data_IF_976700672392
#
_entry.id   IF_976700672392
#
_cell.length_a   1.000
_cell.length_b   1.000
_cell.length_c   1.000
_cell.angle_alpha   90.00
_cell.angle_beta   90.00
_cell.angle_gamma   90.00
#
_symmetry.space_group_name_H-M   'P 1'
#
loop_
_entity.id
_entity.type
_entity.pdbx_description
1 polymer ?
#
# COMPACT_ATOMS: atom_id res chain seq x y z
N UNK A 1 10.11 -20.83 17.29
CA UNK A 1 10.47 -19.35 17.63
C UNK A 1 9.81 -18.39 16.25
N UNK A 2 9.25 -18.36 15.83
CA UNK A 2 8.13 -16.95 16.85
C UNK A 2 8.21 -15.47 15.82
N UNK A 3 6.98 -15.51 15.03
CA UNK A 3 6.99 -13.79 14.61
C UNK A 3 6.96 -13.82 12.95
N UNK A 4 5.68 -14.25 12.45
CA UNK A 4 5.67 -13.96 10.78
C UNK A 4 5.27 -12.72 11.10
N UNK A 5 5.94 -11.75 10.62
CA UNK A 5 5.28 -10.09 10.14
C UNK A 5 4.32 -10.31 8.67
N UNK A 6 3.20 -11.08 8.98
CA UNK A 6 2.21 -11.20 7.88
C UNK A 6 1.19 -10.75 8.27
N UNK A 7 0.88 -9.15 8.80
CA UNK A 7 -0.33 -8.51 9.10
C UNK A 7 0.03 -6.82 8.98
N UNK A 8 -0.67 -6.61 7.44
CA UNK A 8 -0.70 -4.91 7.84
C UNK A 8 -1.56 -4.80 6.20
N UNK A 9 -1.10 -5.29 5.13
CA UNK A 9 -2.04 -5.13 4.28
C UNK A 9 -3.37 -6.07 3.49
N UNK A 10 -3.91 -6.77 5.31
CA UNK A 10 -5.13 -7.02 5.33
C UNK A 10 -6.36 -6.58 5.64
N UNK A 11 -6.13 -4.98 6.09
CA UNK A 11 -6.90 -3.95 6.56
C UNK A 11 -7.51 -3.29 5.22
N UNK A 12 -7.02 -2.77 4.19
CA UNK A 12 -7.66 -2.72 3.21
C UNK A 12 -8.02 -3.36 2.32
N UNK A 13 -7.54 -4.92 2.82
CA UNK A 13 -8.34 -6.08 1.89
C UNK A 13 -9.47 -6.85 2.74
N UNK A 14 -9.94 -6.44 3.59
CA UNK A 14 -11.13 -6.38 4.67
C UNK A 14 -12.10 -5.58 4.27
N UNK A 15 -11.69 -4.20 4.20
CA UNK A 15 -12.67 -3.05 3.40
C UNK A 15 -13.49 -3.49 1.87
N UNK A 16 -12.26 -4.16 1.07
CA UNK A 16 -13.13 -3.89 -0.19
C UNK A 16 -13.79 -5.49 -0.69
N UNK A 17 -14.02 -6.24 0.11
CA UNK A 17 -14.90 -7.23 -0.07
C UNK A 17 -16.90 -7.46 0.53
N UNK A 18 -16.33 -6.15 0.69
CA UNK A 18 -18.40 -5.77 1.61
C UNK A 18 -19.15 -5.19 0.06
N UNK A 19 -19.63 -6.24 -0.23
CA UNK A 19 -21.03 -6.68 -1.13
C UNK A 19 -20.85 -7.94 -1.65
N UNK A 20 -22.35 -8.80 -1.08
CA UNK A 20 -23.17 -9.52 -1.94
C UNK A 20 -24.05 -10.16 -0.65
N UNK A 21 -25.49 -10.03 -1.39
CA UNK A 21 -26.16 -10.67 -1.04
C UNK A 21 -27.07 -9.86 -0.44
N UNK A 22 -28.53 -9.40 -0.95
CA UNK A 22 -29.65 -8.98 -0.17
C UNK A 22 -30.84 -10.07 0.38
N UNK A 23 -30.63 -9.72 1.51
CA UNK A 23 -31.99 -10.75 2.50
C UNK A 23 -32.38 -9.49 3.59
N UNK A 24 -33.44 -9.34 3.54
CA UNK A 24 -33.72 -8.65 5.00
C UNK A 24 -33.51 -8.67 6.04
N UNK A 25 -33.21 -8.50 6.92
CA UNK A 25 -32.82 -8.27 8.67
C UNK A 25 -32.26 -7.05 9.21
N UNK A 26 -33.49 -6.76 10.01
CA UNK A 26 -33.10 -4.88 11.00
C UNK A 26 -32.26 -5.57 12.17
N UNK A 27 -31.00 -4.70 12.04
CA UNK A 27 -30.06 -4.84 13.43
C UNK A 27 -28.70 -4.42 13.41
N UNK A 28 -28.32 -3.02 13.68
CA UNK A 28 -27.02 -2.50 14.51
C UNK A 28 -26.43 -2.68 13.07
N UNK A 29 -26.79 -0.63 12.49
CA UNK A 29 -25.46 0.12 12.26
C UNK A 29 -24.53 0.09 13.13
N UNK A 30 -23.68 -0.48 13.64
CA UNK A 30 -22.41 -0.47 14.28
C UNK A 30 -21.39 0.67 13.33
N UNK A 31 -20.85 1.61 14.09
CA UNK A 31 -19.87 2.32 13.83
C UNK A 31 -18.37 1.35 13.29
N UNK A 32 -18.21 0.58 12.36
CA UNK A 32 -16.89 0.27 12.24
C UNK A 32 -15.96 1.55 11.37
N UNK A 33 -15.42 2.32 12.88
CA UNK A 33 -14.48 3.52 12.21
C UNK A 33 -14.09 3.74 11.02
N UNK A 34 -14.93 4.74 10.18
CA UNK A 34 -14.63 4.88 8.71
C UNK A 34 -12.59 5.00 8.73
N UNK A 35 -11.99 4.33 8.05
CA UNK A 35 -10.84 4.55 8.05
C UNK A 35 -10.47 5.97 7.60
N UNK A 36 -9.96 6.69 8.29
CA UNK A 36 -9.53 8.46 8.17
C UNK A 36 -8.46 8.66 7.04
N UNK A 37 -8.87 9.75 7.01
CA UNK A 37 -7.11 9.69 6.12
C UNK A 37 -6.43 9.75 7.08
N UNK A 38 -6.18 10.18 8.12
CA UNK A 38 -4.88 10.06 9.58
C UNK A 38 -4.52 8.96 8.85
N UNK A 39 -5.72 7.75 9.36
CA UNK A 39 -5.66 6.21 9.24
C UNK A 39 -4.73 5.94 8.07
N UNK A 40 -4.67 6.54 7.26
CA UNK A 40 -4.60 6.11 5.77
C UNK A 40 -3.10 6.74 5.49
N UNK A 41 -2.69 7.80 6.22
CA UNK A 41 -1.30 8.21 6.03
C UNK A 41 -0.64 7.22 7.30
N UNK A 42 -1.02 7.29 8.36
CA UNK A 42 -0.38 6.20 9.01
C UNK A 42 -0.18 4.88 8.50
N UNK A 43 -0.53 4.20 7.72
CA UNK A 43 -0.41 2.98 6.84
C UNK A 43 0.39 3.27 5.81
N UNK A 44 0.33 4.49 5.08
CA UNK A 44 1.12 4.33 3.67
C UNK A 44 2.82 4.92 4.90
N UNK A 45 2.73 5.45 5.23
CA UNK A 45 3.65 6.06 6.28
C UNK A 45 5.01 4.37 6.31
N UNK A 46 4.10 3.61 7.48
CA UNK A 46 4.95 2.55 7.57
C UNK A 46 5.39 1.23 6.27
N UNK A 47 4.24 1.62 5.11
CA UNK A 47 4.41 1.10 3.97
C UNK A 47 5.69 1.95 3.64
N UNK A 48 5.95 2.62 3.45
CA UNK A 48 7.06 3.28 3.18
C UNK A 48 8.49 3.16 3.31
N UNK A 49 8.77 2.67 4.82
CA UNK A 49 9.42 2.20 5.89
C UNK A 49 9.93 1.07 5.41
N UNK A 50 8.83 -0.07 5.17
CA UNK A 50 8.67 -1.56 4.82
C UNK A 50 10.48 -1.78 4.14
N UNK A 51 11.46 -2.48 4.49
CA UNK A 51 12.23 -3.15 3.62
C UNK A 51 11.76 -3.60 2.37
N UNK A 52 12.21 -3.37 1.06
CA UNK A 52 12.25 -3.24 -0.25
C UNK A 52 13.44 -3.70 -0.64
N UNK A 53 13.22 -4.52 -2.21
CA UNK A 53 14.44 -4.96 -3.13
C UNK A 53 14.90 -3.09 -4.14
N UNK A 54 15.98 -2.91 -3.86
CA UNK A 54 16.30 -2.25 -5.26
C UNK A 54 16.80 -2.76 -6.25
N UNK A 55 16.48 -1.99 -7.67
CA UNK A 55 17.19 -2.53 -8.76
C UNK A 55 18.45 -2.85 -8.40
N UNK A 56 19.08 -4.60 -9.38
CA UNK A 56 20.19 -5.21 -9.13
C UNK A 56 19.83 -6.13 -7.77
N UNK A 57 19.22 -5.80 -6.90
CA UNK A 57 19.00 -7.18 -6.07
C UNK A 57 18.03 -8.31 -6.63
N UNK A 58 18.69 -9.77 -5.88
CA UNK A 58 18.16 -10.67 -6.58
C UNK A 58 16.70 -11.16 -6.52
N UNK A 59 15.53 -10.10 -5.57
CA UNK A 59 14.29 -9.89 -5.13
C UNK A 59 13.58 -8.82 -6.22
N UNK A 60 14.28 -8.14 -6.69
CA UNK A 60 13.65 -6.92 -7.38
C UNK A 60 12.48 -7.51 -9.06
N UNK A 61 11.23 -7.39 -8.41
CA UNK A 61 10.57 -7.86 -9.66
C UNK A 61 10.07 -7.09 -10.91
N UNK A 62 11.40 -6.16 -11.29
CA UNK A 62 11.48 -5.29 -11.83
C UNK A 62 12.91 -5.19 -13.10
N UNK A 63 13.76 -6.39 -12.72
CA UNK A 63 14.95 -6.35 -12.91
C UNK A 63 14.96 -6.41 -14.55
N UNK A 64 14.35 -7.45 -15.01
CA UNK A 64 14.17 -6.71 -16.79
C UNK A 64 14.51 -5.43 -17.30
N UNK A 65 13.88 -4.52 -16.50
CA UNK A 65 13.44 -3.08 -17.00
C UNK A 65 14.72 -2.36 -16.62
N UNK A 66 15.46 -2.28 -16.10
CA UNK A 66 16.50 -1.35 -14.78
C UNK A 66 17.98 -2.04 -15.04
N UNK A 67 18.78 -1.70 -15.22
CA UNK A 67 20.49 -1.80 -14.99
C UNK A 67 20.60 -1.91 -13.50
N UNK A 68 21.53 -3.17 -13.45
CA UNK A 68 21.45 -3.63 -12.03
C UNK A 68 22.81 -1.90 -11.59
N UNK A 69 23.10 -1.78 -10.56
CA UNK A 69 23.58 -0.65 -10.02
C UNK A 69 25.09 -1.21 -10.15
N UNK A 70 25.90 -0.18 -10.67
CA UNK A 70 27.71 -0.52 -10.81
C UNK A 70 28.45 -0.95 -9.72
N UNK A 71 27.93 -0.34 -8.59
CA UNK A 71 28.35 -0.41 -7.07
C UNK A 71 27.41 -0.39 -5.61
N UNK A 72 28.17 -1.19 -5.04
CA UNK A 72 27.30 -1.07 -3.23
C UNK A 72 26.75 0.46 -3.07
N UNK A 73 27.46 1.39 -3.18
CA UNK A 73 27.06 2.98 -2.92
C UNK A 73 25.97 3.65 -3.88
N UNK A 74 25.71 3.14 -4.95
CA UNK A 74 24.83 3.22 -5.85
C UNK A 74 23.63 2.76 -5.58
N UNK A 75 23.71 1.48 -5.14
CA UNK A 75 22.31 0.57 -4.68
C UNK A 75 21.67 1.55 -3.09
N UNK A 76 23.19 1.47 -2.42
CA UNK A 76 22.33 2.29 -0.96
C UNK A 76 21.79 4.00 -1.42
N UNK A 77 22.33 4.48 -2.41
CA UNK A 77 21.81 5.78 -2.89
C UNK A 77 20.56 5.43 -3.29
N UNK A 78 20.51 4.62 -3.92
CA UNK A 78 19.09 3.77 -4.93
C UNK A 78 17.85 4.09 -3.81
N UNK A 79 17.72 3.12 -2.31
CA UNK A 79 17.25 2.68 -1.88
C UNK A 79 17.10 3.56 -1.07
N UNK A 80 17.94 4.51 -0.64
CA UNK A 80 18.02 6.42 0.02
C UNK A 80 16.52 7.03 -1.04
N UNK A 81 17.05 7.14 -2.14
CA UNK A 81 15.79 8.26 -2.86
C UNK A 81 15.02 7.01 -3.01
N UNK A 82 14.71 5.84 -3.42
CA UNK A 82 13.13 4.99 -3.34
C UNK A 82 12.36 5.30 -2.30
N UNK A 83 13.33 5.19 -0.82
CA UNK A 83 12.39 5.69 0.36
C UNK A 83 12.16 6.77 0.22
N UNK A 84 12.27 7.88 0.42
CA UNK A 84 12.27 9.79 -0.12
C UNK A 84 10.96 9.24 -0.63
N UNK A 85 11.27 8.54 -2.25
CA UNK A 85 9.82 8.97 -3.03
C UNK A 85 8.78 8.46 -2.36
N UNK A 86 8.59 6.82 -1.45
CA UNK A 86 7.89 6.42 -1.06
C UNK A 86 7.49 7.23 -0.22
N UNK A 87 7.99 7.96 1.03
CA UNK A 87 7.34 8.68 1.64
C UNK A 87 6.60 9.74 1.36
N UNK A 88 7.00 10.45 0.11
CA UNK A 88 6.08 11.86 -0.73
C UNK A 88 4.91 10.95 -0.87
N UNK A 89 4.91 10.00 -1.87
CA UNK A 89 4.01 9.41 -2.80
C UNK A 89 2.87 9.11 -1.71
N UNK A 90 3.00 8.29 -0.57
CA UNK A 90 2.13 8.21 0.44
C UNK A 90 1.08 9.22 1.15
N UNK A 91 2.12 9.98 0.99
CA UNK A 91 1.31 11.55 1.78
C UNK A 91 0.53 12.03 0.56
N UNK A 92 1.03 12.31 -0.28
CA UNK A 92 -0.06 12.97 -1.39
C UNK A 92 -1.30 11.59 -1.96
N UNK A 93 -0.65 10.88 -1.88
CA UNK A 93 -1.60 9.70 -2.11
C UNK A 93 -2.98 9.81 -1.18
N UNK A 94 -2.97 9.41 -0.21
CA UNK A 94 -3.63 9.49 0.81
C UNK A 94 -4.86 11.21 0.83
N UNK A 95 -4.07 12.15 0.34
CA UNK A 95 -5.04 13.09 0.18
C UNK A 95 -5.75 13.14 -1.35
N UNK A 96 -5.29 12.55 -1.95
CA UNK A 96 -6.44 11.81 -3.30
C UNK A 96 -7.38 10.57 -2.98
N UNK A 97 -6.95 9.61 -2.21
CA UNK A 97 -7.78 8.43 -1.62
C UNK A 97 -9.13 8.87 -0.98
N UNK A 98 -8.46 10.04 0.58
CA UNK A 98 -9.35 10.25 0.97
C UNK A 98 -10.58 11.40 1.20
N UNK A 99 -9.88 12.55 0.20
CA UNK A 99 -9.99 13.63 0.29
C UNK A 99 -10.56 14.24 1.62
N UNK A 100 -11.35 14.97 1.83
CA UNK A 100 -11.52 15.95 2.79
C UNK A 100 -12.29 15.26 4.27
N UNK A 101 -11.14 14.59 4.55
CA UNK A 101 -11.17 13.79 5.69
C UNK A 101 -12.15 12.60 5.94
N UNK A 102 -13.03 11.90 4.23
CA UNK A 102 -13.98 11.20 4.36
C UNK A 102 -13.05 9.80 4.50
N UNK A 103 -14.39 8.66 4.01
CA UNK A 103 -13.97 7.19 3.78
C UNK A 103 -12.97 7.10 2.53
N UNK A 104 -12.26 6.59 2.29
CA UNK A 104 -11.48 6.03 0.99
C UNK A 104 -12.36 5.77 -0.34
N UNK A 105 -11.98 6.88 -1.06
CA UNK A 105 -12.86 7.06 -2.39
C UNK A 105 -12.63 5.42 -3.45
N UNK A 106 -14.04 5.24 -3.98
CA UNK A 106 -14.18 3.96 -4.35
C UNK A 106 -13.76 3.67 -5.53
N UNK A 107 -13.52 4.66 -6.16
CA UNK A 107 -12.62 4.59 -7.55
C UNK A 107 -11.02 4.36 -7.39
N UNK A 108 -10.49 5.08 -6.27
CA UNK A 108 -9.34 4.43 -6.04
C UNK A 108 -9.20 3.04 -5.67
N UNK A 109 -10.01 2.84 -4.24
CA UNK A 109 -10.26 1.21 -4.42
C UNK A 109 -10.28 0.26 -5.11
N UNK A 110 -11.01 -0.08 -5.94
CA UNK A 110 -11.30 -0.31 -7.53
C UNK A 110 -9.74 -0.89 -7.87
N UNK A 111 -8.66 -0.56 -8.32
CA UNK A 111 -7.39 -0.98 -8.45
C UNK A 111 -6.66 -1.79 -7.44
N UNK A 112 -6.91 -1.39 -6.30
CA UNK A 112 -5.85 -2.04 -5.56
C UNK A 112 -5.50 -3.91 -5.50
N UNK A 113 -6.51 -3.73 -6.28
CA UNK A 113 -6.25 -5.89 -6.59
C UNK A 113 -5.92 -5.96 -8.02
N UNK A 114 -5.42 -5.17 -8.68
CA UNK A 114 -4.66 -4.27 -9.74
C UNK A 114 -3.14 -4.64 -10.28
N UNK A 115 -2.65 -5.21 -10.36
CA UNK A 115 -0.95 -5.47 -10.44
C UNK A 115 -0.48 -4.91 -11.98
N UNK A 116 0.02 -3.72 -11.63
CA UNK A 116 1.26 -2.90 -12.98
C UNK A 116 1.86 -3.75 -13.56
N UNK A 117 2.20 -4.29 -14.77
CA UNK A 117 2.87 -5.40 -15.53
C UNK A 117 2.85 -6.76 -14.92
N UNK A 118 1.33 -7.48 -14.02
CA UNK A 118 1.59 -8.27 -13.21
C UNK A 118 2.33 -8.58 -12.32
N UNK A 119 3.31 -7.66 -12.14
CA UNK A 119 4.08 -7.65 -10.76
C UNK A 119 4.05 -6.78 -9.44
N UNK A 120 4.47 -7.73 -8.64
CA UNK A 120 4.09 -6.67 -7.22
C UNK A 120 5.49 -6.32 -6.54
N UNK A 121 5.81 -5.02 -5.98
CA UNK A 121 6.77 -4.67 -5.74
C UNK A 121 7.09 -4.94 -3.71
#
# INVERSE_FOLDING_TARGET
DGVTARSDASYLRSWALGRTAATHHPRSRGPGAAATQTDGVKALTALAHEAFSAPGEPRFALASFFPAGASPAELDLCRAYLKQAREELGRRLALKVYGDNGPPSKLWIAFSKRKFMNKAL
#
